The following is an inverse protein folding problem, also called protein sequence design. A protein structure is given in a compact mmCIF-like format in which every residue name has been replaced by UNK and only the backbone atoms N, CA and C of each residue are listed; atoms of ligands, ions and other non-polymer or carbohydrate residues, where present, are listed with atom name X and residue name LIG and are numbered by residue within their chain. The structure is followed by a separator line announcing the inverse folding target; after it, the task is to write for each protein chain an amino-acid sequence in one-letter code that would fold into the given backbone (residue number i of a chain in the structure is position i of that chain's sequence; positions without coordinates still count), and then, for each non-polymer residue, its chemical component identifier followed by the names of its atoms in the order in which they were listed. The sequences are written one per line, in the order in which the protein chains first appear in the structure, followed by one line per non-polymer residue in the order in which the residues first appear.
data_IF_552246417852
#
_entry.id   IF_552246417852
#
_cell.length_a   1.000
_cell.length_b   1.000
_cell.length_c   1.000
_cell.angle_alpha   90.00
_cell.angle_beta   90.00
_cell.angle_gamma   90.00
#
_symmetry.space_group_name_H-M   'P 1'
#
loop_
_entity.id
_entity.type
_entity.pdbx_description
1 polymer ?
#
# COMPACT_ATOMS: atom_id res chain seq x y z
N UNK A 1 -3.06 -11.83 -1.54
CA UNK A 1 -1.97 -10.93 -1.43
C UNK A 1 -2.88 -10.25 -0.11
N UNK A 2 -3.92 -9.58 0.14
CA UNK A 2 -4.37 -8.76 0.84
C UNK A 2 -5.21 -9.85 2.05
N UNK A 3 -4.83 -10.36 2.66
CA UNK A 3 -5.63 -11.26 3.41
C UNK A 3 -6.09 -10.83 4.92
N UNK A 4 -5.24 -10.08 5.76
CA UNK A 4 -4.52 -9.40 7.14
C UNK A 4 -4.08 -8.40 7.32
N UNK A 5 -3.96 -7.72 8.25
CA UNK A 5 -3.25 -6.14 8.34
C UNK A 5 -1.66 -6.94 8.44
N UNK A 6 -1.42 -7.65 9.19
CA UNK A 6 -0.29 -8.41 8.69
C UNK A 6 0.52 -8.88 7.57
N UNK A 7 -0.34 -8.94 7.34
CA UNK A 7 -0.07 -9.47 5.40
C UNK A 7 0.62 -8.09 4.76
N UNK A 8 -0.29 -7.23 4.81
CA UNK A 8 0.00 -5.78 4.25
C UNK A 8 1.15 -5.27 4.75
N UNK A 9 1.52 -5.46 6.22
CA UNK A 9 3.00 -4.77 6.50
C UNK A 9 4.14 -5.61 6.55
N UNK A 10 4.09 -7.07 6.11
CA UNK A 10 4.98 -7.53 5.41
C UNK A 10 5.54 -7.25 4.25
N UNK A 11 4.41 -6.52 3.27
CA UNK A 11 4.90 -6.69 2.06
C UNK A 11 4.87 -5.17 1.89
N UNK A 12 5.01 -4.47 2.68
CA UNK A 12 4.76 -2.92 2.63
C UNK A 12 6.90 -2.52 3.28
N UNK A 13 6.81 -3.51 4.33
CA UNK A 13 8.39 -3.60 5.01
C UNK A 13 9.32 -4.30 3.83
N UNK A 14 9.14 -5.24 3.25
CA UNK A 14 9.70 -6.52 2.22
C UNK A 14 10.10 -4.56 0.89
N UNK A 15 9.25 -4.32 0.76
CA UNK A 15 9.14 -2.60 -0.19
C UNK A 15 10.35 -1.67 0.15
N UNK A 16 10.35 -1.66 1.71
CA UNK A 16 10.93 -0.81 1.91
C UNK A 16 12.31 -0.80 2.36
N UNK A 17 12.41 -2.03 2.51
CA UNK A 17 14.14 -2.68 1.98
C UNK A 17 14.25 -2.43 1.38
N UNK A 18 13.97 -3.28 -0.21
CA UNK A 18 14.19 -3.17 -1.88
C UNK A 18 14.78 -1.42 -2.14
N UNK A 19 13.82 -1.00 -1.62
CA UNK A 19 13.83 0.69 -1.68
C UNK A 19 15.21 0.94 -1.29
N UNK A 20 15.99 0.05 -0.30
CA UNK A 20 17.14 0.50 0.62
C UNK A 20 16.96 1.63 1.42
N UNK A 21 15.96 1.75 1.97
CA UNK A 21 15.55 2.10 3.62
C UNK A 21 16.56 1.89 4.36
N UNK A 22 16.85 2.61 5.46
CA UNK A 22 18.20 2.41 6.09
C UNK A 22 17.01 2.94 7.93
N UNK A 23 15.91 3.05 7.93
CA UNK A 23 14.90 3.24 9.02
C UNK A 23 13.63 3.24 8.14
N UNK A 24 12.79 2.78 8.65
CA UNK A 24 11.27 1.93 8.35
C UNK A 24 10.56 2.47 9.86
N UNK A 25 9.92 3.36 10.03
CA UNK A 25 9.11 3.72 10.92
C UNK A 25 7.44 2.94 10.05
N UNK A 26 6.75 2.35 11.50
CA UNK A 26 5.55 1.64 11.32
C UNK A 26 4.40 2.38 12.32
N UNK A 27 3.73 2.73 12.04
CA UNK A 27 2.34 3.21 12.99
C UNK A 27 0.86 1.82 12.87
N UNK A 28 0.55 1.68 13.81
CA UNK A 28 -0.68 0.60 13.66
C UNK A 28 -2.08 1.28 14.24
N UNK A 29 -2.95 1.67 14.18
CA UNK A 29 -4.15 1.33 14.85
C UNK A 29 -5.68 0.52 14.71
N UNK A 30 -5.73 -0.01 15.86
CA UNK A 30 -7.06 -0.53 16.06
C UNK A 30 -6.81 -1.94 14.94
N UNK A 31 -5.38 -2.73 15.75
CA UNK A 31 -5.37 -4.04 14.47
C UNK A 31 -4.86 -3.58 13.66
N UNK A 32 -4.83 -2.88 12.81
CA UNK A 32 -3.94 -2.61 11.16
C UNK A 32 -5.16 -2.20 10.57
N UNK A 33 -6.71 -2.36 11.19
CA UNK A 33 -7.70 -2.12 10.05
C UNK A 33 -8.10 -1.01 9.90
N UNK A 34 -8.06 -0.36 11.31
CA UNK A 34 -8.54 1.46 11.16
C UNK A 34 -7.47 2.12 10.59
N UNK A 35 -6.37 1.67 10.69
CA UNK A 35 -5.47 2.57 10.46
C UNK A 35 -4.14 1.97 10.07
N UNK A 36 -2.66 1.70 8.90
CA UNK A 36 -1.42 1.58 9.26
C UNK A 36 -1.23 2.66 8.82
N UNK A 37 0.46 3.48 8.87
CA UNK A 37 1.07 3.83 8.00
C UNK A 37 2.88 3.16 8.37
N UNK A 38 3.53 3.15 6.94
CA UNK A 38 4.27 2.49 6.62
C UNK A 38 5.62 3.70 6.50
N UNK A 39 6.54 4.20 6.94
CA UNK A 39 7.46 5.50 6.40
C UNK A 39 8.99 5.34 6.36
N UNK A 40 9.33 5.43 4.88
CA UNK A 40 10.88 4.50 4.70
C UNK A 40 11.44 6.18 4.31
N UNK A 41 12.82 6.06 4.34
CA UNK A 41 13.85 6.82 4.03
C UNK A 41 14.55 6.43 3.10
N UNK A 42 14.02 5.62 1.76
CA UNK A 42 14.21 4.73 0.99
C UNK A 42 14.42 6.18 -0.54
N UNK A 43 15.05 5.05 -1.80
CA UNK A 43 14.97 6.17 -2.71
C UNK A 43 14.29 6.97 -3.47
N UNK A 44 13.19 6.02 -2.67
CA UNK A 44 11.73 6.78 -3.34
C UNK A 44 11.00 7.08 -4.81
N UNK A 45 10.57 7.60 -5.19
CA UNK A 45 10.26 7.08 -7.13
C UNK A 45 9.56 8.77 -7.37
N UNK A 46 10.02 8.33 -8.65
CA UNK A 46 9.24 9.71 -9.56
C UNK A 46 7.92 9.59 -9.36
N UNK A 47 6.86 10.55 -10.29
CA UNK A 47 5.57 10.59 -10.14
C UNK A 47 5.35 9.80 -11.20
N UNK A 48 5.93 9.08 -12.14
CA UNK A 48 5.66 8.33 -13.27
C UNK A 48 5.28 6.79 -12.76
N UNK A 49 6.74 6.60 -12.01
CA UNK A 49 6.91 5.45 -11.17
C UNK A 49 5.73 5.03 -10.20
N UNK A 50 5.39 5.89 -9.03
CA UNK A 50 4.56 6.65 -8.09
C UNK A 50 3.33 5.27 -8.52
N UNK A 51 2.93 6.58 -10.02
CA UNK A 51 1.77 6.27 -10.54
C UNK A 51 1.84 4.71 -11.49
N UNK A 52 2.61 4.33 -12.04
CA UNK A 52 2.82 2.86 -12.27
C UNK A 52 2.40 2.11 -11.29
N UNK A 53 2.94 2.07 -9.82
CA UNK A 53 3.02 1.08 -8.93
C UNK A 53 1.44 0.91 -8.32
N UNK A 54 0.76 1.81 -8.62
CA UNK A 54 -0.50 2.29 -7.91
C UNK A 54 -1.67 1.31 -8.99
N UNK A 55 -1.11 2.15 -10.57
CA UNK A 55 -2.18 1.68 -11.65
C UNK A 55 -2.01 -0.05 -11.72
N UNK A 56 -3.55 -0.41 -11.59
CA UNK A 56 -4.11 -2.02 -12.23
C UNK A 56 -3.54 -2.03 -13.78
N UNK A 57 -2.61 -2.91 -14.30
CA UNK A 57 -2.65 -3.51 -15.56
C UNK A 57 -0.88 -2.74 -15.44
N UNK A 58 0.08 -2.56 -14.59
CA UNK A 58 1.00 -2.93 -15.34
C UNK A 58 1.94 -4.41 -15.46
N UNK A 59 0.62 -5.21 -15.49
CA UNK A 59 0.62 -6.79 -15.57
C UNK A 59 -0.78 -7.01 -15.99
N UNK A 60 -0.80 -7.50 -17.23
CA UNK A 60 -1.49 -7.73 -17.92
C UNK A 60 -3.18 -8.50 -17.78
N UNK A 61 -3.48 -8.89 -16.14
CA UNK A 61 -4.13 -10.10 -16.23
C UNK A 61 -5.24 -10.19 -15.44
N UNK A 62 -6.02 -9.14 -14.84
CA UNK A 62 -6.95 -8.94 -13.66
C UNK A 62 -8.03 -8.21 -13.92
N UNK A 63 -9.17 -8.79 -14.61
CA UNK A 63 -10.50 -7.80 -15.01
C UNK A 63 -11.63 -8.34 -14.31
N UNK A 64 -11.23 -8.80 -13.13
CA UNK A 64 -12.36 -9.55 -12.29
C UNK A 64 -12.05 -9.44 -10.75
N UNK A 65 -13.18 -9.50 -9.60
CA UNK A 65 -12.77 -9.27 -8.31
C UNK A 65 -12.27 -10.98 -7.96
N UNK A 66 -12.98 -11.72 -8.68
CA UNK A 66 -12.30 -13.21 -8.68
C UNK A 66 -11.02 -13.43 -8.92
N UNK A 67 -10.25 -12.74 -9.89
CA UNK A 67 -9.09 -12.77 -10.57
C UNK A 67 -7.98 -12.57 -9.57
N UNK A 68 -8.20 -11.82 -8.24
CA UNK A 68 -7.26 -11.79 -7.04
C UNK A 68 -7.70 -12.80 -6.32
N UNK A 69 -7.64 -14.06 -6.43
CA UNK A 69 -7.75 -15.04 -5.81
C UNK A 69 -6.73 -15.90 -6.44
N UNK A 70 -6.07 -15.88 -7.73
CA UNK A 70 -5.52 -16.90 -8.70
C UNK A 70 -3.97 -16.50 -8.36
N UNK A 71 -3.19 -15.44 -7.69
CA UNK A 71 -2.47 -14.49 -8.17
C UNK A 71 -1.11 -15.65 -7.31
N UNK A 72 -1.72 -16.36 -6.24
CA UNK A 72 -1.01 -17.60 -5.44
C UNK A 72 0.32 -17.78 -5.94
N UNK A 73 0.88 -17.58 -7.18
CA UNK A 73 1.71 -18.58 -7.86
C UNK A 73 2.55 -17.89 -8.35
N UNK A 74 2.79 -16.49 -8.69
CA UNK A 74 3.97 -15.44 -9.49
C UNK A 74 4.42 -14.57 -8.62
N UNK A 75 5.78 -14.32 -8.22
CA UNK A 75 6.44 -13.68 -7.27
C UNK A 75 5.98 -12.02 -7.45
N UNK A 76 5.71 -11.72 -6.72
CA UNK A 76 4.67 -9.76 -6.51
C UNK A 76 5.77 -9.09 -7.13
N UNK A 77 5.51 -8.61 -8.23
CA UNK A 77 6.13 -7.95 -8.92
C UNK A 77 5.58 -6.92 -9.17
N UNK A 78 5.07 -5.93 -8.50
CA UNK A 78 4.20 -4.42 -8.45
C UNK A 78 2.76 -4.75 -8.74
N UNK A 79 2.34 -5.59 -7.83
CA UNK A 79 0.81 -5.87 -7.87
C UNK A 79 0.29 -5.70 -6.44
N UNK A 80 1.25 -4.86 -5.35
CA UNK A 80 0.45 -5.36 -3.94
C UNK A 80 0.44 -3.72 -3.63
N UNK A 81 0.50 -2.81 -4.20
CA UNK A 81 -0.02 -1.56 -3.85
C UNK A 81 -1.29 -1.28 -4.24
N UNK A 82 -1.45 -1.75 -5.99
CA UNK A 82 -2.74 -1.60 -6.63
C UNK A 82 -3.76 -2.83 -5.53
N UNK A 83 -3.46 -3.83 -5.21
CA UNK A 83 -4.49 -4.80 -4.26
C UNK A 83 -5.05 -4.11 -2.86
N UNK A 84 -3.96 -3.44 -2.53
CA UNK A 84 -3.84 -2.59 -1.23
C UNK A 84 -4.80 -1.57 -1.51
N UNK A 85 -4.83 -0.21 -2.25
CA UNK A 85 -5.43 0.68 -2.79
C UNK A 85 -7.11 0.01 -3.52
N UNK A 86 -7.03 -1.20 -3.76
CA UNK A 86 -8.49 -1.66 -4.01
C UNK A 86 -9.50 -1.96 -2.91
N UNK A 87 -8.83 -1.84 -2.08
CA UNK A 87 -9.72 -2.13 -0.37
C UNK A 87 -9.84 -1.57 0.41
N UNK A 88 -9.28 -0.05 -0.12
CA UNK A 88 -8.98 0.57 1.15
C UNK A 88 -9.00 2.20 1.27
N UNK A 89 -9.36 3.28 1.79
CA UNK A 89 -8.75 4.49 2.14
C UNK A 89 -7.13 4.74 1.99
N UNK A 90 -6.49 4.64 1.09
CA UNK A 90 -5.11 4.68 0.41
C UNK A 90 -4.18 6.23 0.06
N UNK A 91 -3.24 5.89 0.74
CA UNK A 91 -2.90 7.60 0.32
C UNK A 91 -1.11 6.93 0.01
N UNK A 92 -0.69 7.20 -0.95
CA UNK A 92 0.87 7.45 -1.06
C UNK A 92 1.78 8.57 -1.37
N UNK A 93 3.02 8.91 -0.56
CA UNK A 93 3.64 9.81 -0.42
C UNK A 93 5.28 9.46 -0.80
N UNK A 94 5.70 10.15 -1.58
CA UNK A 94 6.85 9.79 -2.10
C UNK A 94 7.70 10.86 -2.49
N UNK A 95 9.07 11.02 -2.39
CA UNK A 95 9.90 12.18 -2.86
C UNK A 95 11.55 11.23 -3.18
N UNK A 96 12.14 11.62 -4.24
CA UNK A 96 13.54 11.48 -4.52
C UNK A 96 14.38 12.54 -4.01
N UNK A 97 15.14 11.29 -3.18
CA UNK A 97 16.30 13.38 -2.36
C UNK A 97 16.89 13.94 -3.53
N UNK A 98 17.23 13.62 -5.10
CA UNK A 98 17.36 15.10 -5.79
C UNK A 98 16.57 15.47 -6.20
N UNK A 99 14.86 15.82 -6.04
CA UNK A 99 13.44 16.03 -6.89
C UNK A 99 13.12 17.22 -5.62
N UNK A 100 13.23 18.37 -5.91
CA UNK A 100 12.59 19.74 -4.95
C UNK A 100 11.76 19.46 -4.35
N UNK A 101 10.59 18.45 -4.91
CA UNK A 101 8.80 18.48 -4.46
C UNK A 101 8.54 17.00 -4.66
N UNK A 102 8.12 16.16 -3.69
CA UNK A 102 7.45 15.13 -4.14
C UNK A 102 6.18 14.53 -4.62
N UNK A 103 5.52 13.72 -5.14
CA UNK A 103 4.32 13.53 -4.55
C UNK A 103 3.31 12.65 -4.07
N UNK A 104 2.17 13.33 -4.00
CA UNK A 104 0.88 12.33 -3.30
C UNK A 104 0.23 11.65 -4.05
N UNK A 105 0.11 10.68 -4.18
CA UNK A 105 -0.88 9.97 -4.60
C UNK A 105 -1.80 9.50 -3.97
N UNK A 106 -3.47 9.82 -3.85
CA UNK A 106 -4.62 9.44 -2.68
C UNK A 106 -5.55 8.18 -3.91
N UNK A 107 -6.18 6.93 -3.19
CA UNK A 107 -6.87 6.06 -4.32
C UNK A 107 -8.03 5.67 -2.69
N UNK A 108 -9.41 5.45 -3.51
CA UNK A 108 -10.59 5.00 -1.97
C UNK A 108 -10.86 3.85 -3.40
N UNK A 109 -10.74 2.86 -2.53
CA UNK A 109 -11.33 1.36 -3.31
C UNK A 109 -11.34 1.64 -4.43
N UNK A 110 -9.81 1.35 -4.68
CA UNK A 110 -8.71 1.00 -6.46
C UNK A 110 -9.57 2.31 -7.07
N UNK A 111 -10.22 3.67 -7.20
CA UNK A 111 -10.61 4.65 -7.84
C UNK A 111 -9.56 5.82 -7.46
N UNK A 112 -8.37 6.04 -8.37
CA UNK A 112 -7.74 7.09 -8.52
C UNK A 112 -8.33 8.33 -8.05
N UNK A 113 -7.65 8.88 -7.59
CA UNK A 113 -9.13 10.58 -7.15
C UNK A 113 -8.24 11.34 -6.99
N UNK A 114 -6.27 11.30 -6.71
CA UNK A 114 -5.63 13.05 -6.81
C UNK A 114 -4.44 12.19 -7.17
N UNK A 115 -3.41 13.02 -7.62
CA UNK A 115 -1.89 13.22 -7.95
C UNK A 115 -1.35 14.55 -7.93
N UNK A 116 -0.58 14.82 -6.64
CA UNK A 116 -0.44 16.49 -6.59
C UNK A 116 1.13 16.18 -6.42
N UNK A 117 1.73 17.58 -6.71
CA UNK A 117 3.17 17.56 -6.11
C UNK A 117 2.93 18.02 -4.23
N UNK A 118 3.69 17.82 -3.88
CA UNK A 118 3.43 17.45 -2.15
C UNK A 118 5.12 17.74 -1.44
N UNK A 119 4.89 18.76 -0.33
CA UNK A 119 6.23 18.32 0.32
C UNK A 119 6.44 17.23 1.05
N UNK A 120 7.45 16.74 1.08
CA UNK A 120 7.98 15.26 1.87
C UNK A 120 9.56 15.80 2.25
N UNK A 121 9.67 14.79 2.89
CA UNK A 121 11.26 13.94 3.14
C UNK A 121 11.10 13.38 2.00
N UNK A 122 12.96 12.90 1.69
CA UNK A 122 13.27 11.97 0.82
C UNK A 122 12.86 10.64 1.53
N UNK A 123 12.38 9.57 0.55
CA UNK A 123 11.70 8.39 1.04
C UNK A 123 10.53 7.91 0.32
N UNK A 124 9.80 7.11 0.83
CA UNK A 124 8.23 6.73 0.87
C UNK A 124 7.02 6.44 1.95
N UNK A 125 5.92 7.15 2.04
CA UNK A 125 4.89 6.89 3.04
C UNK A 125 3.77 6.80 2.40
N UNK A 126 3.89 5.46 3.19
CA UNK A 126 1.98 4.67 2.83
C UNK A 126 1.07 4.87 3.58
N UNK A 127 0.05 5.24 3.75
CA UNK A 127 -0.99 5.59 4.68
C UNK A 127 -2.10 4.79 4.32
N UNK A 128 -2.74 3.37 5.25
CA UNK A 128 -3.90 2.63 4.74
C UNK A 128 -4.70 3.02 5.72
N UNK A 129 -5.53 3.65 5.54
CA UNK A 129 -7.30 3.48 6.15
C UNK A 129 -8.35 2.71 6.01
N UNK A 130 -8.91 2.24 6.94
CA UNK A 130 -10.04 1.23 6.86
C UNK A 130 -10.11 0.04 5.92
N UNK A 131 -9.36 -0.41 5.88
CA UNK A 131 -8.82 -1.81 5.41
C UNK A 131 -10.16 -2.72 5.28
N UNK A 132 -10.72 -2.75 4.05
CA UNK A 132 -11.52 -3.66 3.62
C UNK A 132 -12.95 -3.14 3.97
N UNK A 133 -13.17 -1.62 3.69
CA UNK A 133 -14.54 -0.97 4.01
C UNK A 133 -15.44 -1.19 2.45
N UNK A 134 -14.84 -1.48 1.71
CA UNK A 134 -15.92 -1.89 0.52
C UNK A 134 -15.82 -3.09 0.35
N UNK A 135 -15.31 -4.40 0.89
CA UNK A 135 -15.51 -5.35 1.26
C UNK A 135 -15.80 -6.34 2.38
N UNK A 136 -17.43 -6.20 2.46
CA UNK A 136 -18.15 -6.90 4.05
C UNK A 136 -17.55 -8.50 4.53
N UNK A 137 -17.98 -9.27 3.75
CA UNK A 137 -17.30 -10.20 3.91
C UNK A 137 -15.80 -10.63 4.07
N UNK A 138 -14.83 -10.00 3.88
CA UNK A 138 -13.19 -9.99 4.23
C UNK A 138 -13.04 -8.92 5.34
N UNK A 139 -14.12 -8.43 5.89
CA UNK A 139 -13.92 -7.89 7.10
C UNK A 139 -14.68 -8.46 8.20
N UNK A 140 -15.69 -9.73 8.04
CA UNK A 140 -16.44 -10.24 8.93
C UNK A 140 -15.35 -11.17 9.19
N UNK A 141 -14.36 -11.78 8.22
CA UNK A 141 -13.46 -12.84 8.20
C UNK A 141 -12.21 -12.53 9.10
N UNK A 142 -11.81 -11.33 9.27
CA UNK A 142 -10.88 -10.46 11.00
C UNK A 142 -11.09 -11.40 11.70
N UNK A 143 -9.96 -11.74 12.60
CA UNK A 143 -10.04 -12.09 13.80
C UNK A 143 -10.19 -11.07 14.58
N UNK A 144 -10.50 -10.66 15.70
CA UNK A 144 -10.39 -10.46 17.12
C UNK A 144 -9.71 -8.97 16.82
N UNK A 145 -9.53 -8.19 17.20
CA UNK A 145 -8.13 -6.97 16.91
C UNK A 145 -7.22 -7.42 18.05
N UNK A 146 -7.33 -7.88 18.91
CA UNK A 146 -6.00 -8.60 20.08
C UNK A 146 -5.63 -9.93 19.48
N UNK A 147 -6.28 -10.70 18.37
CA UNK A 147 -5.33 -11.27 17.36
C UNK A 147 -4.68 -10.83 15.89
N UNK A 148 -5.07 -9.67 15.45
CA UNK A 148 -4.12 -8.76 14.65
C UNK A 148 -3.17 -8.08 15.41
N UNK A 149 -3.32 -7.65 16.49
CA UNK A 149 -2.04 -6.83 17.37
C UNK A 149 -0.89 -7.58 17.86
N UNK A 150 -1.09 -8.82 18.16
CA UNK A 150 -0.29 -10.01 18.55
C UNK A 150 0.93 -10.91 18.09
N UNK A 151 0.39 -10.39 16.73
CA UNK A 151 1.26 -11.23 15.49
C UNK A 151 2.63 -10.41 15.06
#
# INVERSE_FOLDING_TARGET
VVERPASVIKELIENSIDASSTNIEIEIGDGGVAYMRITDNGIGMTEEDARLAILRHATSKIQHVEDLFDIASLGFRGEALASIASVSHFSLTTRKADSDLGTRITVDGGTFTDCIPYGAAPGTTIEIRDLFYNTPARRKFLKTERTESSK
#
